data_IF_350534610929
#
_entry.id   IF_350534610929
#
_cell.length_a   1.000
_cell.length_b   1.000
_cell.length_c   1.000
_cell.angle_alpha   90.00
_cell.angle_beta   90.00
_cell.angle_gamma   90.00
#
_symmetry.space_group_name_H-M   'P 1'
#
loop_
_entity.id
_entity.type
_entity.pdbx_description
1 polymer ?
#
# COMPACT_ATOMS: atom_id res chain seq x y z
N UNK A 1 0.54 -51.93 -70.15
CA UNK A 1 0.72 -52.17 -68.90
C UNK A 1 2.16 -52.84 -68.62
N UNK A 2 3.32 -51.68 -67.85
CA UNK A 2 4.08 -51.99 -66.92
C UNK A 2 4.76 -50.42 -67.20
N UNK A 3 4.69 -49.64 -66.00
CA UNK A 3 5.41 -48.29 -65.93
C UNK A 3 6.99 -48.35 -65.94
N UNK A 4 7.91 -47.18 -66.75
CA UNK A 4 9.02 -46.89 -66.33
C UNK A 4 9.20 -45.59 -66.62
N UNK A 5 9.59 -45.29 -65.17
CA UNK A 5 9.86 -43.71 -65.28
C UNK A 5 11.63 -42.88 -66.07
N UNK A 6 11.35 -41.54 -66.17
CA UNK A 6 12.79 -41.18 -66.07
C UNK A 6 13.18 -40.14 -66.74
N UNK A 7 13.32 -39.04 -66.62
CA UNK A 7 14.14 -37.59 -67.03
C UNK A 7 14.24 -36.30 -66.62
N UNK A 8 14.81 -36.45 -65.29
CA UNK A 8 15.60 -35.11 -65.18
C UNK A 8 16.00 -34.08 -66.39
N UNK A 9 15.47 -32.83 -66.01
CA UNK A 9 15.70 -31.61 -66.54
C UNK A 9 16.45 -30.61 -65.53
N UNK A 10 17.78 -30.66 -65.85
CA UNK A 10 18.38 -29.19 -64.94
C UNK A 10 18.53 -28.14 -65.96
N UNK A 11 17.97 -27.26 -65.52
CA UNK A 11 18.33 -25.92 -65.68
C UNK A 11 18.39 -24.72 -64.77
N UNK A 12 19.90 -24.65 -64.05
CA UNK A 12 20.10 -23.39 -63.53
C UNK A 12 20.77 -22.12 -64.50
N UNK A 13 20.34 -20.66 -64.59
CA UNK A 13 20.20 -20.10 -63.25
C UNK A 13 19.64 -18.52 -63.48
N UNK A 14 19.81 -17.46 -62.02
CA UNK A 14 19.37 -15.88 -62.32
C UNK A 14 20.02 -15.45 -61.12
N UNK A 15 21.15 -14.99 -60.82
CA UNK A 15 21.45 -14.32 -59.82
C UNK A 15 20.82 -13.20 -60.01
N UNK A 16 20.41 -12.48 -58.64
CA UNK A 16 20.41 -11.03 -58.33
C UNK A 16 20.78 -10.79 -57.03
N UNK A 17 22.14 -10.10 -56.42
CA UNK A 17 22.09 -9.22 -55.82
C UNK A 17 21.52 -7.64 -55.27
N UNK A 18 21.07 -7.69 -54.29
CA UNK A 18 21.56 -6.38 -53.18
C UNK A 18 21.34 -7.30 -51.93
N UNK A 19 22.68 -6.48 -51.41
CA UNK A 19 23.52 -5.38 -51.15
C UNK A 19 22.89 -5.05 -50.24
N UNK A 20 23.88 -4.39 -49.18
CA UNK A 20 23.48 -2.99 -47.95
C UNK A 20 22.74 -4.41 -46.53
N UNK A 21 23.68 -4.70 -45.45
CA UNK A 21 24.25 -4.25 -44.71
C UNK A 21 23.33 -3.10 -43.65
N UNK A 22 22.43 -3.98 -42.76
CA UNK A 22 22.61 -3.49 -41.70
C UNK A 22 22.81 -4.89 -40.65
N UNK A 23 23.74 -4.91 -40.27
CA UNK A 23 24.15 -5.22 -39.07
C UNK A 23 23.16 -4.67 -37.68
N UNK A 24 21.97 -5.07 -37.05
CA UNK A 24 21.91 -4.21 -36.04
C UNK A 24 22.37 -5.12 -34.98
N UNK A 25 23.90 -4.34 -34.41
CA UNK A 25 24.23 -4.97 -33.16
C UNK A 25 23.54 -3.84 -32.47
N UNK A 26 22.76 -4.77 -31.98
CA UNK A 26 21.99 -4.10 -30.19
C UNK A 26 22.81 -4.63 -29.53
N UNK A 27 23.84 -3.36 -29.22
CA UNK A 27 24.44 -3.34 -27.75
C UNK A 27 23.81 -3.18 -27.31
N UNK A 28 22.59 -3.86 -26.07
CA UNK A 28 21.97 -4.45 -25.14
C UNK A 28 23.07 -3.77 -24.10
N UNK A 29 23.27 -2.65 -23.61
CA UNK A 29 24.19 -2.10 -22.63
C UNK A 29 23.40 -2.36 -20.98
N UNK A 30 23.11 -3.41 -20.87
CA UNK A 30 22.53 -3.72 -19.61
C UNK A 30 23.33 -3.53 -18.32
N UNK A 31 23.42 -2.12 -17.79
CA UNK A 31 23.63 -1.63 -16.74
C UNK A 31 22.70 -2.25 -16.01
N UNK A 32 22.88 -3.60 -15.75
CA UNK A 32 22.41 -3.95 -14.20
C UNK A 32 22.83 -3.37 -13.21
N UNK A 33 22.37 -2.45 -12.84
CA UNK A 33 22.46 -1.88 -11.57
C UNK A 33 22.07 -2.81 -10.78
N UNK A 34 22.50 -3.36 -10.09
CA UNK A 34 22.20 -4.60 -8.89
C UNK A 34 21.63 -3.80 -7.50
N UNK A 35 20.41 -2.84 -8.03
CA UNK A 35 19.77 -2.19 -6.84
C UNK A 35 18.47 -3.50 -7.29
N UNK A 36 18.70 -4.04 -6.08
CA UNK A 36 17.40 -4.80 -5.22
C UNK A 36 15.94 -3.57 -4.62
N UNK A 37 14.73 -3.75 -5.41
CA UNK A 37 13.70 -2.44 -4.95
C UNK A 37 13.69 -2.59 -3.78
N UNK A 38 13.29 -1.90 -3.19
CA UNK A 38 12.60 -2.42 -1.44
C UNK A 38 11.63 -1.51 -1.22
N UNK A 39 10.58 -1.90 -0.01
CA UNK A 39 9.53 -1.31 0.20
C UNK A 39 9.62 -0.12 1.25
N UNK A 40 8.73 0.80 1.35
CA UNK A 40 8.41 1.96 1.85
C UNK A 40 6.75 1.74 2.61
N UNK A 41 6.51 1.71 3.90
CA UNK A 41 4.82 1.73 3.93
C UNK A 41 4.32 2.95 4.26
N UNK A 42 2.92 3.02 4.70
CA UNK A 42 2.33 3.84 5.70
C UNK A 42 1.20 3.34 6.02
N UNK A 43 0.54 3.91 7.16
CA UNK A 43 -0.76 3.73 7.45
C UNK A 43 -2.21 4.46 7.64
N UNK A 44 -3.24 4.17 7.12
CA UNK A 44 -4.47 5.00 7.17
C UNK A 44 -5.04 4.26 8.62
N UNK A 45 -5.27 4.89 9.37
CA UNK A 45 -6.45 4.29 10.28
C UNK A 45 -7.85 5.14 10.75
N UNK A 46 -8.62 4.10 10.46
CA UNK A 46 -10.46 4.89 10.78
C UNK A 46 -10.40 4.22 12.05
N UNK A 47 -11.00 4.98 12.57
CA UNK A 47 -12.03 4.84 14.01
C UNK A 47 -13.33 5.20 14.24
N UNK A 48 -13.89 4.29 14.46
CA UNK A 48 -15.66 4.29 14.19
C UNK A 48 -16.09 4.40 15.61
N UNK A 49 -16.69 4.98 16.06
CA UNK A 49 -17.57 5.11 17.24
C UNK A 49 -18.56 4.25 17.38
N UNK A 50 -19.30 2.59 17.98
CA UNK A 50 -19.62 2.03 17.89
C UNK A 50 -20.60 2.29 19.24
N UNK A 51 -20.33 3.37 20.11
CA UNK A 51 -21.61 3.81 21.46
C UNK A 51 -23.12 3.80 20.89
N UNK A 52 -23.79 3.15 21.68
CA UNK A 52 -25.07 3.92 21.39
C UNK A 52 -25.61 4.97 21.88
N UNK A 53 -26.33 5.78 20.60
CA UNK A 53 -26.96 7.35 21.11
C UNK A 53 -25.92 8.54 20.59
N UNK A 54 -24.85 7.46 20.22
CA UNK A 54 -24.49 8.16 18.56
C UNK A 54 -23.27 8.64 19.43
N UNK A 55 -22.72 8.98 20.91
CA UNK A 55 -21.91 9.86 21.45
C UNK A 55 -20.08 9.35 20.80
N UNK A 56 -19.69 10.06 19.93
CA UNK A 56 -18.27 9.45 19.86
C UNK A 56 -17.79 10.42 18.52
N UNK A 57 -16.52 10.71 18.45
CA UNK A 57 -16.18 11.31 17.09
C UNK A 57 -15.51 10.44 16.06
N UNK A 58 -16.05 9.74 15.29
CA UNK A 58 -15.65 8.68 14.27
C UNK A 58 -15.05 9.60 13.17
N UNK A 59 -13.37 9.00 12.93
CA UNK A 59 -12.31 9.73 12.15
C UNK A 59 -11.34 8.99 11.80
N UNK A 60 -10.80 9.36 10.23
CA UNK A 60 -9.86 8.71 9.46
C UNK A 60 -8.70 9.50 9.37
N UNK A 61 -7.75 9.02 9.92
CA UNK A 61 -6.79 9.67 10.35
C UNK A 61 -5.15 9.25 8.97
N UNK A 62 -4.03 9.99 8.91
CA UNK A 62 -3.36 9.81 7.75
C UNK A 62 -2.11 10.59 8.15
N UNK A 63 -0.81 10.10 8.80
CA UNK A 63 -0.02 10.65 9.54
C UNK A 63 1.05 11.03 8.14
N UNK A 64 1.37 12.34 8.33
CA UNK A 64 2.48 13.06 6.62
C UNK A 64 3.63 13.24 7.24
N UNK A 65 4.18 13.55 8.75
CA UNK A 65 5.18 13.75 9.16
C UNK A 65 5.79 11.77 9.47
N UNK A 66 7.50 11.98 8.80
CA UNK A 66 8.29 11.25 9.02
C UNK A 66 9.02 10.77 10.56
N UNK A 67 9.05 10.35 11.31
CA UNK A 67 9.88 10.07 12.68
C UNK A 67 10.20 8.86 12.73
N UNK A 68 12.20 8.87 13.06
CA UNK A 68 12.37 7.44 13.11
C UNK A 68 12.33 6.96 14.88
N UNK A 69 12.07 5.87 15.12
CA UNK A 69 11.55 5.36 16.26
C UNK A 69 12.82 5.07 16.97
N UNK A 70 14.08 5.35 16.60
CA UNK A 70 15.17 5.13 16.91
C UNK A 70 15.67 6.38 18.10
N UNK A 71 14.87 7.59 17.80
CA UNK A 71 15.10 8.57 18.78
C UNK A 71 14.04 8.43 20.00
N UNK A 72 13.61 7.71 20.25
CA UNK A 72 12.27 7.09 20.99
C UNK A 72 13.04 5.59 21.76
N UNK A 73 13.57 4.49 21.08
CA UNK A 73 14.45 3.76 21.78
C UNK A 73 15.47 3.65 22.42
N UNK A 74 15.68 2.38 23.50
CA UNK A 74 16.61 2.14 24.01
C UNK A 74 17.07 1.08 23.72
N UNK A 75 18.47 1.02 23.53
CA UNK A 75 19.43 -0.63 23.15
C UNK A 75 20.01 -0.58 24.63
N UNK A 76 19.64 -1.55 25.19
CA UNK A 76 19.86 -2.22 26.80
C UNK A 76 20.88 -3.47 26.69
N UNK A 77 21.74 -3.93 27.28
CA UNK A 77 22.36 -4.78 27.87
C UNK A 77 22.64 -4.90 29.00
N UNK A 78 23.67 -6.05 29.37
CA UNK A 78 24.46 -6.22 30.64
C UNK A 78 25.20 -5.15 31.40
N UNK A 79 25.77 -4.13 30.14
CA UNK A 79 26.78 -3.27 30.81
C UNK A 79 25.75 -1.61 30.72
N UNK A 80 25.06 -1.62 29.98
CA UNK A 80 24.24 -0.40 29.91
C UNK A 80 22.37 -0.65 29.92
N UNK A 81 21.93 -0.56 30.94
CA UNK A 81 20.25 -0.24 31.18
C UNK A 81 19.42 0.78 31.16
N UNK A 82 20.29 1.91 30.93
CA UNK A 82 19.91 3.18 30.69
C UNK A 82 18.59 2.94 29.74
N UNK A 83 17.42 3.77 29.88
CA UNK A 83 16.44 3.56 29.71
C UNK A 83 16.67 5.20 28.84
N UNK A 84 15.43 5.17 27.34
CA UNK A 84 15.51 6.76 26.66
C UNK A 84 14.64 7.43 27.44
N UNK A 85 15.16 8.95 27.64
CA UNK A 85 14.56 10.10 28.02
C UNK A 85 14.08 10.84 27.07
N UNK A 86 13.79 10.54 26.26
CA UNK A 86 12.96 11.40 25.52
C UNK A 86 11.75 11.75 25.78
N UNK A 87 11.23 13.11 25.55
CA UNK A 87 9.87 13.22 25.67
C UNK A 87 8.71 12.50 25.03
N UNK A 88 7.93 11.51 25.68
CA UNK A 88 6.49 11.47 25.04
C UNK A 88 5.72 12.30 23.97
N UNK A 89 5.45 14.03 24.14
CA UNK A 89 5.62 14.85 24.13
C UNK A 89 6.02 15.49 22.37
N UNK A 90 7.22 14.34 22.25
CA UNK A 90 8.03 15.04 20.78
C UNK A 90 7.80 13.76 19.98
N UNK A 91 7.33 12.94 20.27
CA UNK A 91 6.25 11.30 19.69
C UNK A 91 4.98 11.82 18.81
N UNK A 92 4.18 12.73 19.76
CA UNK A 92 3.40 13.40 19.18
C UNK A 92 3.59 14.07 17.71
N UNK A 93 2.90 13.62 16.71
CA UNK A 93 2.62 14.69 15.70
C UNK A 93 1.90 15.59 15.67
N UNK A 94 2.01 16.63 15.06
CA UNK A 94 1.13 17.96 15.12
C UNK A 94 0.45 18.13 14.14
N UNK A 95 0.93 18.00 12.83
CA UNK A 95 0.32 18.25 11.59
C UNK A 95 0.14 16.26 11.29
N UNK A 96 -0.85 15.84 10.68
CA UNK A 96 -1.82 14.94 10.23
C UNK A 96 -2.72 15.43 9.06
N UNK A 97 -3.54 14.56 8.53
CA UNK A 97 -4.82 14.65 7.98
C UNK A 97 -5.85 14.08 9.19
N UNK A 98 -6.91 14.95 9.18
CA UNK A 98 -7.93 14.34 10.05
C UNK A 98 -9.34 14.77 9.49
N UNK A 99 -9.74 13.29 9.00
CA UNK A 99 -11.24 13.55 7.94
C UNK A 99 -12.26 12.71 8.66
N UNK A 100 -13.54 14.16 9.22
CA UNK A 100 -14.62 13.23 9.59
C UNK A 100 -15.47 12.67 9.31
N UNK A 101 -15.74 11.47 10.05
CA UNK A 101 -16.39 10.40 9.43
C UNK A 101 -17.77 10.02 10.47
N UNK A 102 -18.84 9.62 10.31
CA UNK A 102 -20.08 9.22 10.57
C UNK A 102 -20.18 8.26 11.76
N UNK A 103 -21.03 8.53 13.03
CA UNK A 103 -21.33 7.34 14.08
C UNK A 103 -21.75 6.26 13.38
N UNK A 104 -21.61 4.83 13.65
CA UNK A 104 -22.53 3.64 13.47
C UNK A 104 -23.78 3.37 13.91
N UNK A 105 -23.84 4.37 15.41
CA UNK A 105 -25.41 4.14 16.31
C UNK A 105 -25.78 5.32 16.18
N UNK A 106 -27.12 5.32 16.41
CA UNK A 106 -27.86 6.74 17.04
C UNK A 106 -28.55 6.74 18.04
N UNK A 107 -29.63 6.90 19.09
CA UNK A 107 -30.57 6.25 19.92
C UNK A 107 -31.24 5.15 19.06
N UNK A 108 -31.59 5.23 18.01
CA UNK A 108 -32.55 4.50 16.76
C UNK A 108 -31.92 3.13 17.01
N UNK A 109 -30.76 3.08 17.04
CA UNK A 109 -29.89 2.15 16.54
C UNK A 109 -28.83 2.17 15.17
N UNK A 110 -28.74 0.89 14.84
CA UNK A 110 -27.82 1.50 13.26
C UNK A 110 -27.60 2.24 12.00
N UNK A 111 -26.77 2.99 12.09
CA UNK A 111 -26.89 3.88 10.55
C UNK A 111 -26.34 3.38 9.67
N UNK A 112 -27.30 2.52 8.98
CA UNK A 112 -26.72 1.97 7.78
C UNK A 112 -26.03 3.03 6.69
N UNK A 113 -26.83 4.21 6.25
CA UNK A 113 -26.63 5.31 5.52
C UNK A 113 -25.20 5.56 5.80
N UNK A 114 -24.65 5.98 7.33
CA UNK A 114 -23.75 6.40 7.57
C UNK A 114 -22.24 5.52 7.22
N UNK A 115 -22.76 4.39 7.43
CA UNK A 115 -22.04 3.49 7.01
C UNK A 115 -21.33 3.45 5.17
N UNK A 116 -22.46 3.19 4.87
CA UNK A 116 -22.18 3.72 3.09
C UNK A 116 -21.51 4.90 2.92
N UNK A 117 -21.91 5.72 3.85
CA UNK A 117 -21.25 7.31 3.60
C UNK A 117 -19.37 7.28 3.96
N UNK A 118 -19.05 6.76 4.88
CA UNK A 118 -17.95 6.14 5.68
C UNK A 118 -17.07 5.61 4.41
N UNK A 119 -17.75 4.28 4.04
CA UNK A 119 -16.68 3.37 3.07
C UNK A 119 -16.20 4.29 1.83
N UNK A 120 -17.97 5.04 1.13
CA UNK A 120 -17.20 6.33 0.27
C UNK A 120 -16.37 7.14 0.70
N UNK A 121 -15.91 7.44 1.69
CA UNK A 121 -14.80 8.36 1.98
C UNK A 121 -13.54 7.71 2.11
N UNK A 122 -13.90 6.27 2.96
CA UNK A 122 -12.06 5.65 2.77
C UNK A 122 -11.67 5.30 1.85
N UNK A 123 -12.88 4.56 0.67
CA UNK A 123 -12.20 4.00 -0.47
C UNK A 123 -11.86 5.25 -1.24
N UNK A 124 -12.27 6.68 -1.25
CA UNK A 124 -11.65 8.04 -2.02
C UNK A 124 -9.94 7.97 -1.69
N UNK A 125 -9.86 8.00 -0.14
CA UNK A 125 -8.52 7.81 0.37
C UNK A 125 -7.63 6.66 0.05
N UNK A 126 -8.50 5.42 -0.24
CA UNK A 126 -7.66 4.57 -0.42
C UNK A 126 -7.14 4.41 -2.25
N UNK A 127 -7.82 4.84 -3.15
CA UNK A 127 -8.13 5.52 -4.48
C UNK A 127 -6.91 6.05 -4.69
N UNK A 128 -6.80 7.49 -4.07
CA UNK A 128 -5.57 8.35 -3.97
C UNK A 128 -4.27 8.05 -3.85
N UNK A 129 -4.35 7.06 -2.70
CA UNK A 129 -2.80 6.49 -2.31
C UNK A 129 -2.85 5.31 -3.82
N UNK A 130 -3.56 4.59 -4.24
CA UNK A 130 -3.68 3.62 -5.64
C UNK A 130 -2.99 4.68 -6.38
N UNK A 131 -3.70 5.89 -6.86
CA UNK A 131 -3.00 6.33 -7.69
C UNK A 131 -1.88 7.05 -7.89
N UNK A 132 -1.47 7.09 -6.75
CA UNK A 132 0.15 7.49 -5.90
C UNK A 132 1.15 6.81 -5.92
N UNK A 133 0.97 5.33 -6.47
CA UNK A 133 1.25 3.97 -6.64
C UNK A 133 1.71 3.20 -5.12
N UNK A 134 0.75 3.30 -4.24
CA UNK A 134 0.90 2.59 -3.11
C UNK A 134 -0.14 1.44 -2.96
N UNK A 135 0.40 0.55 -2.93
CA UNK A 135 -0.49 -0.65 -3.08
C UNK A 135 -0.94 -1.42 -1.69
N UNK A 136 -2.48 -1.67 -1.66
CA UNK A 136 -3.31 -1.87 0.06
C UNK A 136 -2.47 -3.51 0.35
N UNK A 137 -1.60 -3.43 1.13
CA UNK A 137 -0.75 -4.47 1.32
C UNK A 137 -1.02 -5.34 2.42
N UNK A 138 -2.01 -4.67 3.74
CA UNK A 138 -2.47 -5.43 5.18
C UNK A 138 -3.83 -4.52 5.47
N UNK A 139 -4.72 -5.72 5.98
CA UNK A 139 -5.93 -4.83 7.06
C UNK A 139 -6.11 -5.58 8.04
N UNK A 140 -5.88 -4.23 8.86
CA UNK A 140 -6.26 -5.01 10.27
C UNK A 140 -6.92 -4.55 10.82
N UNK A 141 -8.22 -4.99 11.81
CA UNK A 141 -9.17 -4.31 12.45
C UNK A 141 -9.10 -4.85 13.66
N UNK A 142 -9.61 -4.20 15.32
CA UNK A 142 -9.77 -4.28 16.36
C UNK A 142 -10.71 -3.54 16.50
N UNK A 143 -11.54 -4.00 17.73
CA UNK A 143 -12.52 -3.46 18.94
C UNK A 143 -12.70 -3.69 19.93
N UNK A 144 -12.89 -2.54 20.42
CA UNK A 144 -13.31 -2.22 22.25
C UNK A 144 -14.77 -2.51 22.35
N UNK A 145 -15.28 -3.16 22.74
CA UNK A 145 -16.89 -3.47 22.22
C UNK A 145 -17.83 -2.72 23.68
N UNK A 146 -19.05 -1.39 23.79
CA UNK A 146 -20.03 -1.37 24.32
C UNK A 146 -20.23 -2.59 25.95
N UNK A 147 -19.76 -2.49 26.69
CA UNK A 147 -20.05 -3.50 28.22
C UNK A 147 -21.28 -3.26 28.46
N UNK A 148 -21.99 -2.61 28.27
CA UNK A 148 -23.05 -1.81 29.01
C UNK A 148 -23.14 -1.01 30.26
N UNK A 149 -23.47 -1.67 31.82
CA UNK A 149 -23.68 -0.75 32.90
C UNK A 149 -22.17 -0.62 33.52
N UNK A 150 -21.41 0.29 33.12
CA UNK A 150 -20.22 0.36 34.42
C UNK A 150 -19.11 1.04 33.26
N UNK A 151 -19.64 0.36 31.55
CA UNK A 151 -18.65 0.22 30.65
C UNK A 151 -19.23 1.00 29.47
N UNK A 152 -19.21 2.33 29.26
CA UNK A 152 -19.94 3.19 27.89
C UNK A 152 -18.51 3.60 26.73
N UNK A 153 -17.69 2.90 26.62
CA UNK A 153 -16.76 2.53 25.68
C UNK A 153 -16.91 2.05 24.38
N UNK A 154 -16.25 2.39 23.20
CA UNK A 154 -16.73 1.80 22.15
C UNK A 154 -16.52 1.66 20.87
N UNK A 155 -15.38 1.09 20.69
CA UNK A 155 -14.55 1.68 18.93
C UNK A 155 -14.16 0.66 18.46
N UNK A 156 -14.68 1.03 17.23
CA UNK A 156 -14.18 0.07 15.70
C UNK A 156 -12.88 0.90 15.53
N UNK A 157 -11.41 -0.14 15.08
CA UNK A 157 -10.73 0.73 14.41
C UNK A 157 -9.89 -0.11 13.65
N UNK A 158 -10.12 0.23 12.12
CA UNK A 158 -9.32 -0.16 11.13
C UNK A 158 -8.22 0.11 10.77
N UNK A 159 -6.80 -0.06 10.57
CA UNK A 159 -6.09 0.19 9.91
C UNK A 159 -5.60 -0.89 8.47
N UNK A 160 -5.78 0.38 7.41
CA UNK A 160 -5.38 -0.33 6.16
C UNK A 160 -3.46 0.33 6.34
N UNK A 161 -2.74 -0.85 5.90
CA UNK A 161 -1.42 -0.77 5.36
C UNK A 161 -1.11 -0.86 3.68
N UNK A 162 -0.50 0.58 3.68
CA UNK A 162 -0.01 0.38 1.89
C UNK A 162 1.14 0.18 2.51
N UNK A 163 1.88 -0.50 0.87
CA UNK A 163 3.46 0.35 0.80
C UNK A 163 3.77 0.17 -0.61
N UNK A 164 4.62 0.46 -1.25
CA UNK A 164 4.97 1.49 -2.18
C UNK A 164 6.86 1.25 -2.73
N UNK A 165 6.80 0.42 -3.80
CA UNK A 165 8.20 -0.52 -4.02
C UNK A 165 8.87 1.06 -4.62
N UNK A 166 10.27 0.98 -3.87
CA UNK A 166 11.03 2.30 -4.34
C UNK A 166 12.24 1.67 -5.20
N UNK A 167 12.74 1.89 -6.00
CA UNK A 167 13.85 1.37 -6.83
C UNK A 167 15.00 2.93 -6.35
N UNK A 168 16.33 2.35 -6.69
CA UNK A 168 17.33 2.89 -6.12
C UNK A 168 18.10 3.45 -7.54
N UNK A 169 17.94 5.04 -7.56
CA UNK A 169 18.27 5.18 -9.19
C UNK A 169 19.98 5.34 -9.29
#
# INVERSE_FOLDING_TARGET
>A
MKLFNSRLRLILPILILISSGFAFSQTDSLTTSNNKPYYVYQTVTVVESIIPSGIGRSRMIFGTEDRDYRDFTSTRSSENDERNKSSRREIRVKDFEETKLLNFFNIAGIRFQNIAANDAVVTSKINELAEQGWELAFVNSGTESYGGDGDSNGIYVTRYIFKKSMNVD
#
